data_IF_938152783789
#
_entry.id   IF_938152783789
#
_cell.length_a   1.000
_cell.length_b   1.000
_cell.length_c   1.000
_cell.angle_alpha   90.00
_cell.angle_beta   90.00
_cell.angle_gamma   90.00
#
_symmetry.space_group_name_H-M   'P 1'
#
loop_
_entity.id
_entity.type
_entity.pdbx_description
1 polymer ?
#
# COMPACT_ATOMS: atom_id res chain seq x y z
N UNK A 1 -29.49 9.11 6.42
CA UNK A 1 -28.61 9.00 6.29
C UNK A 1 -27.86 8.97 6.50
N UNK A 2 -27.86 9.28 7.04
CA UNK A 2 -26.78 9.30 6.89
C UNK A 2 -26.36 9.01 7.79
N UNK A 3 -26.30 8.15 7.99
CA UNK A 3 -25.50 7.97 8.84
C UNK A 3 -24.74 7.14 8.27
N UNK A 4 -25.20 7.02 7.71
CA UNK A 4 -24.52 6.40 6.95
C UNK A 4 -23.34 6.91 7.10
N UNK A 5 -23.14 7.63 6.75
CA UNK A 5 -22.17 7.97 6.09
C UNK A 5 -21.06 7.88 7.36
N UNK A 6 -21.35 7.66 8.91
CA UNK A 6 -20.03 7.88 9.69
C UNK A 6 -19.59 6.74 9.31
N UNK A 7 -20.29 5.75 8.72
CA UNK A 7 -20.33 3.90 8.86
C UNK A 7 -18.94 3.97 7.77
N UNK A 8 -18.49 5.34 6.90
CA UNK A 8 -17.59 5.31 6.34
C UNK A 8 -16.23 5.46 6.83
N UNK A 9 -16.25 6.23 7.89
CA UNK A 9 -15.29 6.04 8.92
C UNK A 9 -14.28 4.88 9.64
N UNK A 10 -15.45 3.48 9.37
CA UNK A 10 -14.94 2.38 9.85
C UNK A 10 -13.33 2.16 9.10
N UNK A 11 -12.32 1.53 9.79
CA UNK A 11 -11.08 1.50 9.64
C UNK A 11 -11.05 0.07 9.09
N UNK A 12 -10.49 -0.19 7.86
CA UNK A 12 -9.89 -1.61 7.50
C UNK A 12 -8.23 -1.93 7.67
N UNK A 13 -8.30 -3.16 8.32
CA UNK A 13 -6.67 -3.64 8.27
C UNK A 13 -6.52 -3.84 6.63
N UNK A 14 -5.35 -2.84 6.38
CA UNK A 14 -4.66 -2.82 5.06
C UNK A 14 -3.21 -3.01 4.99
N UNK A 15 -3.17 -3.45 4.45
CA UNK A 15 -1.11 -4.06 3.82
C UNK A 15 -0.72 -2.40 3.26
N UNK A 16 0.67 -1.95 4.19
CA UNK A 16 1.11 -0.64 3.31
C UNK A 16 2.70 -1.00 3.37
N UNK A 17 3.06 -0.41 2.28
CA UNK A 17 4.24 -0.94 1.68
C UNK A 17 4.99 0.11 1.30
N UNK A 18 6.18 0.13 2.21
CA UNK A 18 7.32 1.95 2.04
C UNK A 18 8.01 1.82 1.45
N UNK A 19 8.37 2.47 1.10
CA UNK A 19 9.79 2.67 0.58
C UNK A 19 10.51 4.01 0.67
N UNK A 20 11.96 3.67 0.12
CA UNK A 20 12.93 4.36 0.04
C UNK A 20 12.79 6.06 -0.80
N UNK A 21 12.60 5.45 -2.21
CA UNK A 21 12.43 6.16 -2.73
C UNK A 21 10.91 7.01 -3.59
N UNK A 22 10.69 7.71 -4.12
CA UNK A 22 9.72 8.30 -5.00
C UNK A 22 9.34 7.13 -6.17
N UNK A 23 10.69 7.01 -6.42
CA UNK A 23 10.76 6.12 -7.44
C UNK A 23 10.59 4.61 -7.73
N UNK A 24 11.00 4.26 -6.42
CA UNK A 24 10.50 2.93 -6.75
C UNK A 24 8.93 2.51 -6.01
N UNK A 25 8.55 3.72 -5.53
CA UNK A 25 6.96 3.59 -5.42
C UNK A 25 6.24 3.85 -6.66
N UNK A 26 6.39 4.59 -7.61
CA UNK A 26 5.85 4.82 -8.62
C UNK A 26 6.32 3.58 -9.59
N UNK A 27 7.44 2.83 -9.38
CA UNK A 27 7.53 1.29 -10.09
C UNK A 27 6.56 0.66 -9.25
N UNK A 28 6.72 0.45 -7.95
CA UNK A 28 5.90 -0.58 -7.65
C UNK A 28 4.15 -0.31 -8.10
N UNK A 29 3.81 1.08 -8.43
CA UNK A 29 2.37 1.22 -8.73
C UNK A 29 1.81 0.39 -10.54
N UNK A 30 3.09 0.63 -11.00
CA UNK A 30 3.24 0.13 -12.16
C UNK A 30 3.37 -1.32 -12.30
N UNK A 31 4.03 -1.90 -12.01
CA UNK A 31 3.91 -3.39 -12.12
C UNK A 31 3.10 -4.02 -11.35
N UNK A 32 2.17 -3.35 -10.18
CA UNK A 32 1.00 -3.86 -9.67
C UNK A 32 -0.34 -3.78 -10.74
N UNK A 33 -0.11 -2.53 -11.66
CA UNK A 33 -0.81 -2.55 -12.40
C UNK A 33 -1.15 -3.43 -13.49
N UNK A 34 0.47 -4.06 -14.11
CA UNK A 34 0.49 -4.98 -14.97
C UNK A 34 0.75 -6.33 -14.20
N UNK A 35 0.27 -6.64 -13.00
CA UNK A 35 -0.22 -7.71 -12.34
C UNK A 35 -1.51 -8.01 -11.75
N UNK A 36 -2.34 -6.89 -12.37
CA UNK A 36 -3.38 -7.24 -11.90
C UNK A 36 -3.61 -7.30 -10.20
N UNK A 37 -2.96 -6.18 -9.26
CA UNK A 37 -2.91 -5.94 -8.12
C UNK A 37 -3.32 -4.95 -7.79
N UNK A 38 -4.64 -5.12 -6.92
CA UNK A 38 -5.55 -3.62 -6.70
C UNK A 38 -4.74 -3.00 -5.94
N UNK A 39 -4.89 -1.84 -5.50
CA UNK A 39 -4.05 -1.12 -5.15
C UNK A 39 -3.93 0.31 -5.20
N UNK A 40 -3.18 1.40 -4.74
CA UNK A 40 -2.89 2.80 -4.94
C UNK A 40 -1.92 3.40 -3.92
N UNK A 41 -1.23 4.46 -4.51
CA UNK A 41 -0.18 5.20 -3.66
C UNK A 41 -0.88 6.30 -2.66
N UNK A 42 -0.70 6.38 -1.66
CA UNK A 42 -1.36 6.64 -0.53
C UNK A 42 0.09 7.56 0.34
N UNK A 43 -0.41 8.86 0.69
CA UNK A 43 0.83 9.45 1.64
C UNK A 43 1.73 8.31 2.51
N UNK A 44 2.57 8.05 2.91
CA UNK A 44 3.69 7.51 3.51
C UNK A 44 2.35 7.50 5.15
N UNK A 45 1.79 6.66 5.86
CA UNK A 45 1.80 6.91 7.08
C UNK A 45 2.60 7.79 8.09
N UNK A 46 2.10 7.92 9.03
CA UNK A 46 3.17 8.80 10.27
C UNK A 46 3.70 7.73 11.01
N UNK A 47 3.03 6.77 10.63
CA UNK A 47 3.55 5.56 11.72
C UNK A 47 4.38 4.48 11.21
N UNK A 48 5.08 4.98 9.97
CA UNK A 48 6.00 4.61 8.78
C UNK A 48 6.98 5.33 8.97
N UNK A 49 8.01 5.12 9.70
CA UNK A 49 9.57 5.99 9.50
C UNK A 49 10.35 5.65 8.01
N UNK A 50 9.82 6.52 6.65
CA UNK A 50 10.76 5.90 5.69
C UNK A 50 11.01 7.36 4.75
N UNK A 51 11.65 7.33 3.89
CA UNK A 51 12.49 8.59 3.10
C UNK A 51 11.79 8.90 2.53
N UNK A 52 10.62 8.11 1.53
CA UNK A 52 9.45 8.46 0.41
C UNK A 52 8.13 9.11 1.12
N UNK A 53 7.81 9.79 0.72
CA UNK A 53 6.64 10.49 0.79
C UNK A 53 4.99 9.76 0.82
N UNK A 54 5.68 8.64 -0.39
CA UNK A 54 4.62 7.71 -0.67
C UNK A 54 4.39 6.23 -0.53
N UNK A 55 3.76 5.52 0.09
CA UNK A 55 3.36 4.57 0.20
C UNK A 55 2.24 3.66 -0.79
N UNK A 56 2.43 2.46 -1.08
CA UNK A 56 1.41 1.36 -1.76
C UNK A 56 0.87 0.48 -0.53
N UNK A 57 -0.74 1.24 -0.91
CA UNK A 57 -1.61 0.21 0.05
C UNK A 57 -2.66 -0.93 -0.74
N UNK A 58 -3.07 -1.75 -0.14
CA UNK A 58 -3.79 -3.11 -0.95
C UNK A 58 -4.10 -3.19 0.84
N UNK A 59 -5.59 -4.83 0.18
CA UNK A 59 -5.97 -5.36 0.89
C UNK A 59 -5.09 -6.47 1.57
N UNK A 60 -5.23 -6.91 2.33
CA UNK A 60 -4.47 -8.07 3.20
C UNK A 60 -4.84 -9.23 2.17
N UNK A 61 -5.95 -9.49 1.51
CA UNK A 61 -5.85 -10.30 0.45
C UNK A 61 -4.96 -10.79 -0.54
N UNK A 62 -4.71 -9.73 -0.81
CA UNK A 62 -3.36 -9.01 -2.02
C UNK A 62 -1.80 -9.67 -1.53
N UNK A 63 -1.79 -9.41 -0.82
CA UNK A 63 -0.55 -9.50 0.37
C UNK A 63 0.50 -10.40 -0.40
N UNK A 64 -0.25 -11.84 -0.28
CA UNK A 64 0.68 -13.06 -0.83
C UNK A 64 0.96 -12.71 -2.43
N UNK A 65 -0.16 -12.29 -3.28
CA UNK A 65 0.03 -12.34 -4.73
C UNK A 65 1.18 -11.46 -4.85
N UNK A 66 1.11 -10.06 -4.30
CA UNK A 66 2.16 -9.13 -3.90
C UNK A 66 3.54 -9.30 -4.06
N UNK A 67 4.09 -10.32 -2.77
CA UNK A 67 5.22 -10.57 -2.88
C UNK A 67 5.66 -12.04 -3.40
N UNK A 68 4.26 -12.77 -4.09
CA UNK A 68 5.23 -13.75 -5.24
C UNK A 68 5.78 -13.10 -6.54
N UNK A 69 4.43 -11.73 -7.10
CA UNK A 69 4.84 -11.28 -8.06
C UNK A 69 6.16 -9.99 -8.40
N UNK A 70 6.00 -9.50 -7.37
CA UNK A 70 6.28 -7.64 -7.33
C UNK A 70 7.56 -7.94 -6.30
N UNK A 71 7.55 -7.93 -5.14
CA UNK A 71 8.45 -7.70 -4.16
C UNK A 71 9.35 -7.91 -4.25
N UNK A 72 10.01 -9.34 -4.99
CA UNK A 72 11.34 -9.63 -5.62
C UNK A 72 12.15 -9.07 -6.34
N UNK A 73 11.37 -8.08 -7.43
CA UNK A 73 11.93 -7.19 -7.76
C UNK A 73 11.94 -5.80 -7.51
N UNK A 74 11.63 -5.55 -6.57
CA UNK A 74 11.41 -4.27 -5.87
C UNK A 74 12.29 -4.31 -4.87
N UNK A 75 12.63 -3.08 -4.43
CA UNK A 75 13.83 -2.61 -3.50
C UNK A 75 12.24 -2.19 -2.56
N UNK A 76 11.90 -2.52 -1.52
CA UNK A 76 11.09 -2.33 -0.27
C UNK A 76 11.55 -2.27 0.85
N UNK A 77 11.56 -1.11 1.42
CA UNK A 77 11.65 -0.56 2.89
C UNK A 77 11.26 -1.51 3.95
N UNK A 78 9.62 -1.50 3.53
CA UNK A 78 9.34 -2.44 4.96
C UNK A 78 7.60 -2.90 4.19
N UNK A 79 7.12 -3.30 4.82
CA UNK A 79 5.75 -4.35 4.81
C UNK A 79 4.98 -4.03 5.56
N UNK A 80 3.84 -3.43 6.02
CA UNK A 80 3.18 -3.04 7.40
C UNK A 80 1.90 -3.31 7.29
N UNK A 81 1.13 -4.06 8.56
CA UNK A 81 0.10 -4.28 8.38
C UNK A 81 -0.95 -3.20 8.93
N UNK A 82 -1.64 -2.12 8.68
CA UNK A 82 -2.16 -0.96 9.49
C UNK A 82 -3.67 -1.04 9.33
N UNK A 83 -4.52 -0.47 10.64
CA UNK A 83 -6.00 0.24 10.19
C UNK A 83 -6.38 1.85 9.42
N UNK A 84 -6.53 1.50 8.74
CA UNK A 84 -6.52 3.28 8.07
C UNK A 84 -8.00 2.87 7.31
#
# INVERSE_FOLDING_TARGET
MAEQSRSFHKRFSQIVVAFDSTHEALTCEQMCKEQDIPGRLIPTPVEIKADCGLAWTMLPTEKESFEIKIAGSLKVAGIYELDL
#
